data_IF_893143397216
#
_entry.id   IF_893143397216
#
_cell.length_a   1.000
_cell.length_b   1.000
_cell.length_c   1.000
_cell.angle_alpha   90.00
_cell.angle_beta   90.00
_cell.angle_gamma   90.00
#
_symmetry.space_group_name_H-M   'P 1'
#
loop_
_entity.id
_entity.type
_entity.pdbx_description
1 polymer ?
#
# COMPACT_ATOMS: atom_id res chain seq x y z
N UNK A 1 -24.46 5.98 55.94
CA UNK A 1 -24.02 6.76 55.17
C UNK A 1 -22.82 5.61 54.08
N UNK A 2 -22.55 5.01 54.05
CA UNK A 2 -21.51 3.62 53.14
C UNK A 2 -22.14 2.75 52.32
N UNK A 3 -23.52 2.52 52.89
CA UNK A 3 -24.58 2.03 51.60
C UNK A 3 -25.04 2.34 50.51
N UNK A 4 -24.97 3.65 50.19
CA UNK A 4 -25.38 4.55 49.14
C UNK A 4 -23.93 4.61 48.38
N UNK A 5 -23.00 4.67 48.79
CA UNK A 5 -21.77 4.66 47.61
C UNK A 5 -21.23 3.73 46.83
N UNK A 6 -21.71 2.37 47.41
CA UNK A 6 -21.64 0.99 46.38
C UNK A 6 -22.75 0.83 45.44
N UNK A 7 -24.08 1.41 45.48
CA UNK A 7 -24.88 1.58 44.57
C UNK A 7 -24.36 2.36 43.21
N UNK A 8 -23.79 3.79 43.46
CA UNK A 8 -23.51 4.09 42.57
C UNK A 8 -22.23 3.89 41.21
N UNK A 9 -21.17 3.00 42.31
CA UNK A 9 -20.44 2.05 41.62
C UNK A 9 -20.59 0.79 40.83
N UNK A 10 -21.72 0.34 40.90
CA UNK A 10 -22.55 -0.67 39.83
C UNK A 10 -23.56 0.10 38.89
N UNK A 11 -23.91 0.97 39.09
CA UNK A 11 -24.30 1.56 37.69
C UNK A 11 -23.52 2.39 36.34
N UNK A 12 -22.16 2.27 36.85
CA UNK A 12 -21.50 2.94 35.29
C UNK A 12 -20.78 1.57 34.61
N UNK A 13 -21.03 0.43 35.20
CA UNK A 13 -20.16 -0.77 34.07
C UNK A 13 -21.28 -1.18 32.87
N UNK A 14 -22.17 -0.90 33.14
CA UNK A 14 -23.04 -1.57 31.32
C UNK A 14 -23.11 -0.34 30.50
N UNK A 15 -22.61 0.80 30.44
CA UNK A 15 -22.83 1.24 29.30
C UNK A 15 -21.44 0.88 28.38
N UNK A 16 -20.67 -0.07 28.44
CA UNK A 16 -19.43 -0.19 27.56
C UNK A 16 -19.08 -0.38 26.49
N UNK A 17 -20.43 -1.39 25.80
CA UNK A 17 -20.31 -2.68 25.38
C UNK A 17 -21.31 -2.54 24.01
N UNK A 18 -21.65 -1.30 23.56
CA UNK A 18 -22.31 -0.82 22.26
C UNK A 18 -21.68 -0.39 20.82
N UNK A 19 -20.58 0.07 20.89
CA UNK A 19 -19.57 0.70 19.99
C UNK A 19 -18.63 -0.04 19.72
N UNK A 20 -18.80 -0.74 19.22
CA UNK A 20 -18.00 -1.69 17.88
C UNK A 20 -18.90 -2.74 16.97
N UNK A 21 -19.57 -1.57 15.82
CA UNK A 21 -20.00 -1.67 14.86
C UNK A 21 -19.94 -0.29 13.59
N UNK A 22 -18.36 -0.69 13.15
CA UNK A 22 -17.67 0.53 12.40
C UNK A 22 -17.95 -0.94 10.70
N UNK A 23 -19.18 -0.63 10.26
CA UNK A 23 -19.40 -1.36 9.43
C UNK A 23 -18.53 -1.13 8.17
N UNK A 24 -17.31 -2.03 8.54
CA UNK A 24 -16.45 -2.25 6.61
C UNK A 24 -17.14 -1.78 5.46
N UNK A 25 -17.70 -0.65 4.80
CA UNK A 25 -18.29 0.11 3.55
C UNK A 25 -16.99 -1.27 3.13
N UNK A 26 -17.89 -2.00 2.06
CA UNK A 26 -17.56 -2.69 0.83
C UNK A 26 -16.81 -1.59 -0.11
N UNK A 27 -15.62 -1.38 -0.12
CA UNK A 27 -15.09 -0.81 -1.11
C UNK A 27 -14.75 -1.45 -2.61
N UNK A 28 -15.35 -1.45 -3.62
CA UNK A 28 -15.31 -1.93 -4.54
C UNK A 28 -13.81 -2.25 -4.99
N UNK A 29 -13.24 -3.49 -5.61
CA UNK A 29 -11.99 -3.16 -6.37
C UNK A 29 -11.99 -1.66 -7.50
N UNK A 30 -10.68 -0.74 -7.69
CA UNK A 30 -10.50 -0.07 -8.14
C UNK A 30 -10.18 -0.54 -9.75
N UNK A 31 -11.01 0.06 -10.84
CA UNK A 31 -11.30 -0.21 -11.97
C UNK A 31 -9.88 -0.94 -12.43
N UNK A 32 -9.59 -1.96 -12.94
CA UNK A 32 -8.72 -2.36 -12.66
C UNK A 32 -7.46 -1.36 -14.34
N UNK A 33 -7.22 -0.62 -14.13
CA UNK A 33 -6.48 0.59 -15.47
C UNK A 33 -5.62 -0.83 -16.28
N UNK A 34 -5.62 -0.94 -16.97
CA UNK A 34 -4.84 -1.60 -17.62
C UNK A 34 -3.48 -0.94 -17.55
N UNK A 35 -2.47 -1.69 -16.10
CA UNK A 35 -1.28 -0.82 -16.34
C UNK A 35 -0.44 -2.06 -17.05
N UNK A 36 -0.03 -1.10 -18.07
CA UNK A 36 0.69 -1.16 -19.22
C UNK A 36 2.39 -1.45 -18.39
N UNK A 37 2.49 -2.70 -17.77
CA UNK A 37 4.33 -3.01 -17.48
C UNK A 37 4.85 -2.41 -19.38
N UNK A 38 5.63 -1.33 -19.10
CA UNK A 38 6.58 -0.93 -20.57
C UNK A 38 8.07 -1.21 -19.87
N UNK A 39 9.18 -2.02 -20.56
CA UNK A 39 10.26 -2.08 -20.37
C UNK A 39 10.66 -0.91 -20.48
N UNK A 40 11.90 -0.55 -20.00
CA UNK A 40 12.94 0.46 -20.25
C UNK A 40 13.76 0.75 -21.22
N UNK A 41 13.43 0.63 -22.55
CA UNK A 41 14.24 0.19 -23.47
C UNK A 41 15.59 1.14 -23.48
N UNK A 42 15.11 2.46 -23.13
CA UNK A 42 15.97 3.57 -23.03
C UNK A 42 16.84 3.36 -22.17
N UNK A 43 17.09 2.79 -20.91
CA UNK A 43 17.35 2.63 -19.74
C UNK A 43 18.23 1.30 -20.51
N UNK A 44 18.06 0.44 -20.48
CA UNK A 44 18.52 -1.03 -21.33
C UNK A 44 19.35 -0.40 -22.49
N UNK A 45 19.61 0.27 -23.36
CA UNK A 45 20.25 0.81 -24.34
C UNK A 45 21.24 1.50 -23.91
N UNK A 46 21.48 2.48 -23.24
CA UNK A 46 22.58 3.57 -22.08
C UNK A 46 23.10 2.37 -21.28
N UNK A 47 22.76 1.42 -20.67
CA UNK A 47 23.49 0.08 -19.74
C UNK A 47 24.19 -0.92 -20.82
N UNK A 48 23.60 -0.79 -22.32
CA UNK A 48 24.41 -2.15 -22.90
C UNK A 48 25.35 -1.23 -24.06
N UNK A 49 25.64 -0.13 -24.20
CA UNK A 49 26.21 0.98 -24.51
C UNK A 49 27.58 0.81 -23.63
N UNK A 50 27.46 1.00 -22.57
CA UNK A 50 28.35 1.25 -21.71
C UNK A 50 29.38 0.09 -21.40
N UNK A 51 28.63 -1.30 -21.35
CA UNK A 51 29.09 -2.35 -20.97
C UNK A 51 29.48 -2.66 -22.65
N UNK A 52 29.64 -2.24 -23.86
CA UNK A 52 30.12 -2.44 -24.71
C UNK A 52 31.52 -1.65 -24.85
N UNK A 53 31.13 -0.38 -24.58
CA UNK A 53 32.98 0.73 -24.33
C UNK A 53 33.39 0.04 -23.14
N UNK A 54 32.99 -0.91 -22.14
CA UNK A 54 34.15 -1.64 -21.69
C UNK A 54 34.06 -2.96 -21.96
N UNK A 55 33.98 -3.57 -23.00
CA UNK A 55 34.46 -5.04 -23.57
C UNK A 55 33.67 -6.18 -22.80
N UNK A 56 32.54 -5.49 -22.19
CA UNK A 56 31.54 -6.35 -21.48
C UNK A 56 30.27 -7.01 -22.10
N UNK A 57 29.87 -8.13 -22.07
CA UNK A 57 28.51 -8.60 -21.92
C UNK A 57 27.16 -8.25 -21.40
N UNK A 58 25.96 -7.79 -21.71
CA UNK A 58 24.78 -7.47 -20.67
C UNK A 58 23.86 -8.91 -21.35
N UNK A 59 23.47 -9.59 -20.08
CA UNK A 59 22.18 -10.72 -19.98
C UNK A 59 21.21 -10.13 -18.81
N UNK A 60 20.05 -9.74 -18.82
CA UNK A 60 19.33 -9.20 -18.11
C UNK A 60 18.32 -10.53 -18.06
N UNK A 61 18.18 -10.28 -16.63
CA UNK A 61 17.26 -11.76 -15.46
C UNK A 61 16.07 -11.08 -15.38
N UNK A 62 15.98 -9.61 -14.94
CA UNK A 62 14.59 -8.98 -14.65
C UNK A 62 15.06 -7.82 -15.47
N UNK A 63 14.45 -7.39 -16.34
CA UNK A 63 14.96 -5.79 -17.47
C UNK A 63 14.15 -5.03 -16.65
N UNK A 64 14.72 -3.87 -17.09
CA UNK A 64 13.99 -2.49 -15.74
C UNK A 64 12.66 -2.32 -17.10
N UNK A 65 11.45 -1.89 -15.73
CA UNK A 65 10.33 -1.41 -15.94
C UNK A 65 10.31 0.13 -15.64
N UNK A 66 9.47 0.75 -17.23
CA UNK A 66 9.40 2.52 -17.08
C UNK A 66 8.69 2.13 -15.87
N UNK A 67 8.65 2.95 -14.69
CA UNK A 67 8.34 3.89 -13.69
C UNK A 67 7.03 4.76 -14.06
N UNK A 68 5.86 4.39 -13.85
CA UNK A 68 5.24 5.89 -13.85
C UNK A 68 4.96 6.36 -12.58
N UNK A 69 5.78 7.91 -12.62
CA UNK A 69 5.86 8.82 -11.59
C UNK A 69 4.67 9.02 -11.09
N UNK A 70 4.19 8.70 -9.57
CA UNK A 70 2.88 8.92 -9.27
C UNK A 70 2.78 10.48 -9.50
N UNK A 71 1.51 10.55 -10.20
CA UNK A 71 1.43 12.71 -9.88
C UNK A 71 0.82 12.72 -8.74
N UNK A 72 1.51 13.77 -8.02
CA UNK A 72 1.06 14.08 -6.91
C UNK A 72 0.19 14.74 -6.86
N UNK A 73 -0.87 14.24 -5.66
CA UNK A 73 -2.49 14.30 -5.78
C UNK A 73 -2.58 15.88 -4.63
#
# INVERSE_FOLDING_TARGET
>A
MRSAFLVVLLAGSAAGCASMHDSAAYVPAPSHSVATVQQDDEYIARVEQQARIRGAGVTWINPPIKHRHPTPR
#
